data_IF_911354527075
#
_entry.id   IF_911354527075
#
_cell.length_a   1.000
_cell.length_b   1.000
_cell.length_c   1.000
_cell.angle_alpha   90.00
_cell.angle_beta   90.00
_cell.angle_gamma   90.00
#
_symmetry.space_group_name_H-M   'P 1'
#
loop_
_entity.id
_entity.type
_entity.pdbx_description
1 polymer ?
#
# COMPACT_ATOMS: atom_id res chain seq x y z
N UNK A 1 -21.74 -5.88 -5.22
CA UNK A 1 -21.61 -7.06 -4.88
C UNK A 1 -20.27 -8.39 -5.53
N UNK A 2 -19.75 -8.94 -5.22
CA UNK A 2 -18.55 -9.65 -5.59
C UNK A 2 -18.84 -10.53 -6.71
N UNK A 3 -20.03 -11.15 -6.34
CA UNK A 3 -20.52 -11.81 -7.96
C UNK A 3 -20.55 -11.27 -9.44
N UNK A 4 -20.73 -10.40 -9.19
CA UNK A 4 -21.43 -9.06 -10.15
C UNK A 4 -20.18 -8.87 -10.87
N UNK A 5 -19.23 -8.07 -10.19
CA UNK A 5 -17.85 -7.52 -10.21
C UNK A 5 -16.96 -9.00 -10.87
N UNK A 6 -16.93 -9.71 -10.72
CA UNK A 6 -16.02 -10.76 -10.83
C UNK A 6 -16.53 -11.18 -12.38
N UNK A 7 -18.09 -11.53 -12.64
CA UNK A 7 -19.09 -11.61 -14.19
C UNK A 7 -18.10 -10.41 -14.76
N UNK A 8 -18.46 -9.43 -14.79
CA UNK A 8 -18.21 -8.11 -15.56
C UNK A 8 -16.42 -8.48 -15.48
N UNK A 9 -15.61 -8.57 -15.05
CA UNK A 9 -14.30 -8.60 -15.03
C UNK A 9 -13.83 -10.04 -15.52
N UNK A 10 -14.96 -10.91 -15.98
CA UNK A 10 -14.15 -12.27 -16.34
C UNK A 10 -14.57 -12.46 -18.09
N UNK A 11 -15.71 -11.50 -18.17
CA UNK A 11 -16.20 -11.58 -19.42
C UNK A 11 -15.57 -10.14 -20.08
N UNK A 12 -14.18 -9.46 -19.47
CA UNK A 12 -13.68 -8.32 -20.35
C UNK A 12 -15.03 -6.73 -20.26
N UNK A 13 -16.02 -7.31 -19.44
CA UNK A 13 -16.60 -5.82 -19.53
C UNK A 13 -16.01 -4.61 -19.24
N UNK A 14 -15.71 -4.79 -17.82
CA UNK A 14 -15.23 -3.44 -17.50
C UNK A 14 -14.37 -2.58 -17.83
N UNK A 15 -13.67 -2.21 -19.04
CA UNK A 15 -13.05 -1.87 -20.02
C UNK A 15 -14.35 -0.67 -20.51
N UNK A 16 -15.09 -1.49 -21.01
CA UNK A 16 -16.89 -0.86 -21.81
C UNK A 16 -17.35 0.00 -20.67
N UNK A 17 -17.57 -0.53 -19.77
CA UNK A 17 -18.29 0.23 -18.35
C UNK A 17 -17.36 1.14 -18.42
N UNK A 18 -16.04 1.28 -18.15
CA UNK A 18 -15.52 2.65 -17.55
C UNK A 18 -15.47 3.82 -18.64
N UNK A 19 -15.42 3.41 -19.78
CA UNK A 19 -15.50 4.59 -21.09
C UNK A 19 -16.80 5.19 -20.76
N UNK A 20 -17.88 4.25 -20.55
CA UNK A 20 -19.37 4.59 -21.00
C UNK A 20 -19.49 5.17 -20.06
N UNK A 21 -19.04 5.38 -18.46
CA UNK A 21 -19.03 5.82 -17.23
C UNK A 21 -18.44 7.26 -17.71
N UNK A 22 -17.16 7.27 -17.88
CA UNK A 22 -16.53 8.56 -18.36
C UNK A 22 -16.91 9.67 -19.16
N UNK A 23 -17.77 9.15 -20.31
CA UNK A 23 -18.55 9.58 -21.13
C UNK A 23 -19.70 10.05 -20.80
N UNK A 24 -20.31 9.17 -19.82
CA UNK A 24 -21.82 9.90 -18.74
C UNK A 24 -21.42 10.84 -17.86
N UNK A 25 -20.40 10.99 -17.26
CA UNK A 25 -19.86 12.05 -16.30
C UNK A 25 -19.54 13.03 -17.08
N UNK A 26 -19.06 13.24 -18.58
CA UNK A 26 -18.54 14.14 -19.20
C UNK A 26 -19.99 14.99 -19.91
N UNK A 27 -20.70 14.08 -20.22
CA UNK A 27 -21.57 14.36 -20.10
C UNK A 27 -22.67 16.01 -19.56
N UNK A 28 -22.08 15.36 -18.16
CA UNK A 28 -23.04 15.92 -17.21
C UNK A 28 -22.37 16.86 -16.81
N UNK A 29 -21.18 17.13 -16.99
CA UNK A 29 -20.70 18.19 -16.54
C UNK A 29 -19.10 18.56 -17.85
N UNK A 30 -19.17 20.09 -18.13
CA UNK A 30 -18.10 20.35 -18.99
C UNK A 30 -16.87 20.42 -18.41
N UNK A 31 -16.70 20.71 -16.55
CA UNK A 31 -15.75 20.28 -16.01
C UNK A 31 -15.07 19.25 -15.97
N UNK A 32 -16.36 18.16 -15.98
CA UNK A 32 -15.35 16.60 -16.05
C UNK A 32 -15.14 16.05 -17.32
N UNK A 33 -15.32 17.13 -18.12
CA UNK A 33 -15.63 16.51 -19.56
C UNK A 33 -13.83 16.98 -19.79
N UNK A 34 -13.76 18.28 -19.70
CA UNK A 34 -11.95 18.79 -19.68
C UNK A 34 -10.89 18.20 -19.18
N UNK A 35 -11.83 18.37 -18.11
CA UNK A 35 -10.79 16.76 -17.16
C UNK A 35 -10.29 15.10 -17.46
N UNK A 36 -11.45 14.97 -18.17
CA UNK A 36 -10.71 13.98 -18.79
C UNK A 36 -10.26 14.44 -20.13
N UNK A 37 -10.25 14.81 -20.70
CA UNK A 37 -9.37 15.46 -22.33
C UNK A 37 -8.19 15.79 -21.65
N UNK A 38 -7.99 16.18 -20.65
CA UNK A 38 -6.54 16.43 -19.98
C UNK A 38 -5.73 15.34 -19.50
N UNK A 39 -6.52 14.82 -18.46
CA UNK A 39 -5.92 13.41 -18.30
C UNK A 39 -5.53 12.25 -19.51
N UNK A 40 -6.63 12.27 -20.45
CA UNK A 40 -5.91 11.65 -21.33
C UNK A 40 -5.19 11.68 -22.35
N UNK A 41 -5.09 13.03 -22.35
CA UNK A 41 -3.45 13.58 -23.39
C UNK A 41 -1.96 13.66 -22.46
N UNK A 42 -1.95 13.38 -21.67
CA UNK A 42 -1.13 12.88 -20.64
C UNK A 42 -0.40 11.37 -20.69
N UNK A 43 0.90 11.51 -22.14
CA UNK A 43 1.04 10.20 -22.46
C UNK A 43 2.93 10.12 -22.18
N UNK A 44 3.14 10.68 -21.17
CA UNK A 44 4.55 10.92 -20.03
C UNK A 44 4.77 9.15 -19.63
N UNK A 45 6.23 8.76 -20.42
CA UNK A 45 6.74 7.67 -19.86
C UNK A 45 7.54 7.68 -18.27
N UNK A 46 7.36 6.78 -17.51
CA UNK A 46 7.30 5.33 -18.38
C UNK A 46 6.01 4.81 -18.12
N UNK A 47 4.84 5.78 -17.31
CA UNK A 47 3.11 5.42 -17.05
C UNK A 47 2.79 7.34 -16.78
N UNK A 48 1.63 6.92 -17.51
CA UNK A 48 1.02 8.83 -17.46
C UNK A 48 0.57 8.87 -15.82
N UNK A 49 1.20 10.27 -16.00
CA UNK A 49 1.97 10.86 -14.47
C UNK A 49 0.80 11.89 -13.96
N UNK A 50 0.37 12.41 -13.21
CA UNK A 50 -0.75 13.69 -12.69
C UNK A 50 0.22 13.83 -11.27
N UNK A 51 0.92 14.92 -11.19
CA UNK A 51 1.51 15.39 -9.96
C UNK A 51 0.33 16.10 -9.08
N UNK A 52 0.11 16.44 -7.77
CA UNK A 52 -0.72 17.80 -7.27
C UNK A 52 -1.89 16.90 -5.89
N UNK A 53 -3.05 17.42 -6.25
CA UNK A 53 -3.96 16.41 -5.38
C UNK A 53 -5.48 17.11 -5.75
N UNK A 54 -6.84 16.68 -5.41
CA UNK A 54 -8.03 17.09 -5.85
C UNK A 54 -8.52 18.63 -5.12
N UNK A 55 -9.47 19.08 -5.17
CA UNK A 55 -9.88 20.24 -5.18
C UNK A 55 -10.93 19.82 -4.05
N UNK A 56 -11.37 21.26 -3.24
CA UNK A 56 -12.83 21.46 -3.23
C UNK A 56 -13.97 20.80 -4.28
N UNK A 57 -13.64 20.88 -5.20
CA UNK A 57 -14.81 20.30 -6.29
C UNK A 57 -15.21 18.73 -6.03
N UNK A 58 -14.12 17.85 -5.75
CA UNK A 58 -14.08 16.45 -5.68
C UNK A 58 -13.56 16.19 -4.17
N UNK A 59 -14.40 14.62 -3.52
CA UNK A 59 -13.53 13.86 -2.68
C UNK A 59 -12.23 13.15 -3.47
N UNK A 60 -11.21 12.51 -2.53
CA UNK A 60 -10.16 11.78 -2.70
C UNK A 60 -11.03 10.38 -3.78
N UNK A 61 -11.92 10.05 -3.02
CA UNK A 61 -12.16 8.92 -3.93
C UNK A 61 -12.86 9.06 -5.27
N UNK A 62 -13.61 10.06 -5.71
CA UNK A 62 -14.28 10.35 -6.87
C UNK A 62 -13.13 10.74 -8.14
N UNK A 63 -12.15 11.47 -6.98
CA UNK A 63 -10.81 12.13 -8.22
C UNK A 63 -10.22 10.80 -8.33
N UNK A 64 -9.89 9.80 -7.84
CA UNK A 64 -9.09 8.72 -8.35
C UNK A 64 -9.76 7.45 -8.80
N UNK A 65 -11.19 7.81 -8.69
CA UNK A 65 -11.65 6.69 -9.67
C UNK A 65 -12.11 7.29 -11.01
N UNK A 66 -11.98 8.30 -11.29
CA UNK A 66 -11.74 8.98 -12.69
C UNK A 66 -10.49 9.04 -13.12
N UNK A 67 -9.44 9.12 -12.40
CA UNK A 67 -8.18 9.32 -12.37
C UNK A 67 -7.33 8.15 -12.98
N UNK A 68 -7.69 6.94 -12.18
CA UNK A 68 -7.42 5.43 -12.74
C UNK A 68 -8.15 5.27 -14.06
N UNK A 69 -9.18 5.37 -14.19
CA UNK A 69 -10.23 5.00 -15.12
C UNK A 69 -9.91 6.24 -16.86
N UNK A 70 -9.52 6.72 -16.24
CA UNK A 70 -8.49 7.82 -17.73
C UNK A 70 -6.96 6.75 -17.98
N UNK A 71 -6.53 5.97 -17.07
CA UNK A 71 -5.12 4.98 -17.29
C UNK A 71 -4.31 5.86 -16.51
N UNK A 72 -4.14 7.17 -15.84
CA UNK A 72 -3.33 8.16 -15.40
C UNK A 72 -2.80 7.10 -13.57
N UNK A 73 -1.49 7.43 -13.35
CA UNK A 73 -1.10 7.30 -11.50
C UNK A 73 -1.30 8.74 -11.26
N UNK A 74 -1.42 8.90 -10.13
CA UNK A 74 -1.62 10.06 -9.13
C UNK A 74 0.19 9.86 -8.46
N UNK A 75 1.09 11.13 -8.12
CA UNK A 75 1.64 11.13 -7.38
C UNK A 75 1.06 12.52 -6.79
N UNK A 76 0.80 11.95 -5.14
CA UNK A 76 0.38 13.41 -4.33
C UNK A 76 1.37 14.31 -3.96
N UNK A 77 1.20 15.51 -3.99
CA UNK A 77 2.47 16.71 -4.25
C UNK A 77 1.95 18.02 -3.40
N UNK A 78 1.02 17.86 -3.89
CA UNK A 78 0.53 19.43 -2.91
C UNK A 78 0.71 20.27 -2.17
N UNK A 79 1.08 19.27 -0.95
CA UNK A 79 2.15 19.78 0.42
C UNK A 79 3.51 19.57 0.20
N UNK A 80 3.84 18.69 -0.82
CA UNK A 80 5.61 18.81 -1.19
C UNK A 80 6.16 19.96 -1.43
N UNK A 81 6.87 20.33 -0.43
CA UNK A 81 7.84 21.51 -0.65
C UNK A 81 9.22 21.18 -1.37
N UNK A 82 9.80 21.76 -2.17
CA UNK A 82 11.38 21.97 -2.62
C UNK A 82 11.38 20.75 -3.93
N UNK A 83 10.57 20.23 -4.55
CA UNK A 83 11.09 19.25 -4.84
C UNK A 83 11.86 19.27 -6.45
N UNK A 84 11.95 20.83 -7.04
CA UNK A 84 12.68 21.12 -7.68
C UNK A 84 14.25 21.12 -7.62
N UNK A 85 14.73 21.42 -6.01
CA UNK A 85 16.40 21.13 -5.50
C UNK A 85 16.45 19.61 -5.23
N UNK A 86 15.56 19.34 -4.64
CA UNK A 86 15.36 17.89 -4.19
C UNK A 86 15.85 16.50 -5.26
N UNK A 87 15.34 17.02 -6.46
CA UNK A 87 15.72 16.61 -7.83
C UNK A 87 17.07 16.73 -8.21
N UNK A 88 18.28 17.72 -7.65
CA UNK A 88 19.11 17.70 -8.65
C UNK A 88 20.05 16.92 -7.04
N UNK A 89 19.49 17.06 -5.55
CA UNK A 89 20.46 16.22 -5.10
C UNK A 89 20.64 14.99 -5.53
N UNK A 90 22.43 14.61 -5.91
CA UNK A 90 22.39 13.25 -5.94
C UNK A 90 22.84 12.59 -4.31
N UNK A 91 22.03 11.23 -4.63
CA UNK A 91 22.47 10.35 -3.38
C UNK A 91 23.82 9.87 -2.76
N UNK A 92 24.42 10.04 -1.63
CA UNK A 92 25.67 9.71 -1.94
C UNK A 92 26.28 8.29 -2.44
N UNK A 93 25.07 7.03 -1.96
CA UNK A 93 25.52 5.64 -2.44
C UNK A 93 24.24 5.24 -3.21
N UNK A 94 24.53 3.94 -3.75
CA UNK A 94 23.47 3.33 -4.24
C UNK A 94 22.82 2.69 -3.39
N UNK A 95 21.32 2.80 -3.69
CA UNK A 95 20.57 1.69 -3.02
C UNK A 95 20.67 0.55 -3.19
N UNK A 96 20.53 0.04 -1.54
CA UNK A 96 20.94 -1.51 -1.94
C UNK A 96 19.99 -2.43 -1.44
N UNK A 97 18.92 -3.12 -1.75
CA UNK A 97 17.84 -3.67 -1.40
C UNK A 97 18.27 -4.52 0.21
N UNK A 98 17.16 -4.69 0.90
CA UNK A 98 17.50 -5.54 2.45
C UNK A 98 17.42 -7.05 1.89
N UNK A 99 18.60 -7.89 2.39
CA UNK A 99 18.55 -9.17 2.34
C UNK A 99 16.94 -9.72 2.66
N UNK A 100 16.67 -10.70 1.86
CA UNK A 100 15.16 -11.49 2.24
C UNK A 100 15.60 -12.16 4.11
N UNK A 101 14.52 -11.66 4.87
CA UNK A 101 14.86 -12.21 6.32
C UNK A 101 14.40 -14.03 6.50
N UNK A 102 15.24 -14.47 7.59
CA UNK A 102 14.74 -16.00 7.68
C UNK A 102 14.18 -15.76 8.70
N UNK A 103 12.78 -16.66 8.62
CA UNK A 103 11.74 -16.61 9.24
C UNK A 103 11.33 -18.12 9.81
N UNK A 104 11.10 -18.08 11.30
CA UNK A 104 10.85 -19.30 12.07
C UNK A 104 9.30 -19.44 12.38
N UNK A 105 8.30 -20.09 11.67
CA UNK A 105 6.74 -20.10 12.07
C UNK A 105 7.21 -21.32 13.49
N UNK A 106 5.97 -20.16 13.93
CA UNK A 106 5.32 -20.59 15.67
C UNK A 106 4.06 -21.73 15.00
N UNK A 107 3.71 -22.52 15.64
CA UNK A 107 2.45 -23.66 14.99
C UNK A 107 1.28 -23.00 15.82
N UNK A 108 1.59 -22.20 16.93
CA UNK A 108 0.53 -21.63 17.59
C UNK A 108 0.26 -20.19 17.63
N UNK A 109 1.60 -19.39 16.94
CA UNK A 109 1.88 -18.21 16.56
C UNK A 109 0.38 -17.13 16.03
N UNK A 110 0.26 -16.28 16.55
CA UNK A 110 -0.48 -15.10 16.27
C UNK A 110 0.46 -13.77 15.84
N UNK A 111 0.40 -13.75 14.31
CA UNK A 111 1.13 -12.49 13.81
C UNK A 111 0.47 -11.50 13.41
N UNK A 112 1.24 -10.14 13.45
CA UNK A 112 0.40 -8.82 13.77
C UNK A 112 1.57 -8.17 13.01
N UNK A 113 1.51 -7.27 11.72
CA UNK A 113 2.20 -6.43 11.38
C UNK A 113 1.36 -4.60 11.49
N UNK A 114 1.89 -4.12 11.58
CA UNK A 114 1.70 -2.70 11.79
C UNK A 114 2.41 -1.97 10.46
N UNK A 115 1.70 -0.92 9.84
CA UNK A 115 1.31 -0.16 8.55
C UNK A 115 1.28 1.30 8.25
N UNK A 116 2.39 2.01 8.53
CA UNK A 116 1.90 3.46 8.83
C UNK A 116 1.08 3.86 7.16
N UNK A 117 0.28 4.51 7.32
CA UNK A 117 -0.58 4.88 5.71
C UNK A 117 0.17 6.46 5.08
N UNK A 118 -0.61 6.44 3.90
CA UNK A 118 -0.30 7.49 3.06
C UNK A 118 0.87 8.02 2.54
N UNK A 119 2.14 6.76 2.76
CA UNK A 119 3.69 7.27 2.03
C UNK A 119 3.57 6.94 0.40
N UNK A 120 2.14 7.17 -0.16
CA UNK A 120 2.06 7.30 -1.48
C UNK A 120 2.37 8.97 -1.89
N UNK A 121 1.83 9.93 -0.67
CA UNK A 121 1.65 11.31 -0.61
C UNK A 121 3.75 11.85 -0.78
N UNK A 122 4.26 12.34 -1.45
CA UNK A 122 5.50 12.93 -1.31
C UNK A 122 5.80 13.84 -0.14
N UNK A 123 4.53 14.60 0.48
CA UNK A 123 4.71 15.26 1.61
C UNK A 123 4.77 14.25 3.16
N UNK A 124 5.22 12.68 2.88
CA UNK A 124 5.12 12.13 4.06
C UNK A 124 6.51 11.85 4.10
N UNK A 125 7.12 11.72 3.26
CA UNK A 125 8.80 11.65 3.38
C UNK A 125 9.32 12.81 3.60
N UNK A 126 8.77 14.25 2.67
CA UNK A 126 9.78 15.66 3.45
C UNK A 126 9.30 16.14 5.04
N UNK A 127 8.46 15.35 5.83
CA UNK A 127 7.66 15.60 7.01
C UNK A 127 8.77 14.47 7.72
N UNK A 128 8.79 13.63 7.35
CA UNK A 128 9.67 12.53 7.99
C UNK A 128 8.82 11.69 8.99
N UNK A 129 7.18 11.75 8.81
CA UNK A 129 6.17 10.47 8.51
C UNK A 129 5.67 9.90 9.87
N UNK A 130 4.98 11.10 10.69
CA UNK A 130 5.15 12.91 10.40
C UNK A 130 5.75 13.27 12.02
N UNK A 131 6.99 13.23 11.92
CA UNK A 131 7.68 13.15 13.37
C UNK A 131 8.05 11.90 13.99
N UNK A 132 7.04 10.83 13.52
CA UNK A 132 7.37 9.15 14.07
C UNK A 132 8.23 8.97 13.62
N UNK A 133 9.46 9.33 12.58
CA UNK A 133 10.37 8.86 12.30
C UNK A 133 11.43 9.33 13.06
N UNK A 134 11.39 9.75 13.76
CA UNK A 134 12.09 11.18 14.84
C UNK A 134 12.13 10.43 16.19
N UNK A 135 10.67 9.64 16.56
CA UNK A 135 10.46 9.06 18.03
C UNK A 135 11.73 8.36 18.78
N UNK A 136 11.82 8.48 19.85
CA UNK A 136 12.53 7.59 20.55
C UNK A 136 12.31 5.83 20.80
N UNK A 137 10.72 5.80 20.09
CA UNK A 137 10.27 4.38 20.42
C UNK A 137 10.99 3.43 18.97
N UNK A 138 11.48 4.88 17.99
CA UNK A 138 11.46 3.96 16.44
C UNK A 138 12.73 2.81 17.05
N UNK A 139 12.77 2.02 16.28
CA UNK A 139 13.51 0.61 15.99
C UNK A 139 14.01 -0.21 17.54
N UNK A 140 12.71 -0.02 18.51
CA UNK A 140 12.23 -0.99 19.73
C UNK A 140 11.38 -1.85 18.86
N UNK A 141 10.28 -1.74 18.18
CA UNK A 141 9.35 -2.05 17.48
C UNK A 141 9.44 -2.30 16.55
N UNK A 142 8.94 -3.64 15.48
CA UNK A 142 8.60 -4.20 14.26
C UNK A 142 7.91 -3.05 13.76
N UNK A 143 8.32 -1.92 12.30
CA UNK A 143 7.06 -1.22 11.97
C UNK A 143 7.68 -1.01 10.38
N UNK A 144 6.28 -0.71 9.69
CA UNK A 144 6.44 -0.92 8.02
C UNK A 144 5.94 0.78 7.80
N UNK A 145 6.43 1.45 7.11
CA UNK A 145 6.49 2.89 6.22
C UNK A 145 6.21 2.69 5.20
N UNK A 146 4.92 2.73 4.71
CA UNK A 146 4.59 3.44 3.40
C UNK A 146 5.40 4.41 2.85
N UNK A 147 5.73 4.17 1.54
CA UNK A 147 6.74 5.28 0.99
C UNK A 147 6.63 5.19 -0.35
N UNK A 148 6.84 6.46 -1.31
CA UNK A 148 6.57 6.69 -2.54
C UNK A 148 8.05 5.87 -3.08
N UNK A 149 7.98 4.59 -3.97
CA UNK A 149 9.05 4.17 -4.42
C UNK A 149 9.68 5.53 -5.65
N UNK A 150 8.70 5.72 -6.53
CA UNK A 150 9.02 7.11 -7.28
C UNK A 150 9.98 7.99 -6.77
N UNK A 151 10.44 8.34 -5.53
CA UNK A 151 11.56 9.10 -4.68
C UNK A 151 12.83 8.51 -5.69
N UNK A 152 13.27 7.05 -5.57
CA UNK A 152 14.29 7.18 -6.52
C UNK A 152 14.67 7.95 -7.90
N UNK A 153 13.64 8.19 -8.85
CA UNK A 153 13.78 9.15 -9.69
C UNK A 153 13.27 10.65 -9.29
N UNK A 154 12.49 10.93 -8.30
CA UNK A 154 12.28 12.38 -8.02
C UNK A 154 12.97 12.92 -7.24
N UNK A 155 13.42 12.31 -5.97
CA UNK A 155 14.23 12.81 -4.89
C UNK A 155 14.84 11.35 -4.38
N UNK A 156 16.22 10.85 -5.07
CA UNK A 156 17.11 10.08 -4.22
C UNK A 156 17.23 10.28 -3.59
N UNK A 157 18.02 11.36 -3.05
CA UNK A 157 19.38 11.97 -2.04
C UNK A 157 18.19 11.62 -0.62
N UNK A 158 16.41 12.09 -0.83
CA UNK A 158 16.04 12.17 0.17
C UNK A 158 15.55 10.75 0.84
N UNK A 159 15.47 9.63 -0.60
CA UNK A 159 15.10 8.14 -0.38
C UNK A 159 16.11 7.75 0.21
N UNK A 160 17.34 8.21 0.21
CA UNK A 160 18.44 7.28 0.48
C UNK A 160 18.68 7.32 2.02
N UNK A 161 18.13 8.82 2.84
CA UNK A 161 18.27 9.44 4.38
C UNK A 161 17.40 8.49 4.45
N UNK A 162 16.25 7.96 4.44
CA UNK A 162 15.53 6.60 4.77
C UNK A 162 15.84 5.31 4.93
N UNK A 163 16.80 4.58 3.55
CA UNK A 163 17.46 3.73 3.79
C UNK A 163 18.49 3.52 4.28
N UNK A 164 19.39 4.50 4.95
CA UNK A 164 20.51 4.88 5.64
C UNK A 164 20.00 5.10 7.38
N UNK A 165 19.12 5.48 7.70
CA UNK A 165 18.84 5.59 9.07
C UNK A 165 17.57 4.87 9.75
N UNK A 166 17.29 4.03 8.69
CA UNK A 166 16.53 3.12 8.87
C UNK A 166 16.92 1.66 9.95
N UNK A 167 16.31 1.22 11.15
CA UNK A 167 16.83 0.38 11.77
C UNK A 167 16.77 -1.05 11.40
N UNK A 168 16.82 -1.57 12.16
CA UNK A 168 16.83 -3.40 11.57
C UNK A 168 14.95 -3.78 11.76
N UNK A 169 14.10 -2.81 12.49
CA UNK A 169 12.85 -2.98 12.94
C UNK A 169 12.12 -2.28 12.26
N UNK A 170 12.74 -1.53 11.01
CA UNK A 170 11.67 -0.62 9.93
C UNK A 170 11.72 -1.29 8.78
N UNK A 171 10.72 -1.12 8.22
CA UNK A 171 10.25 -2.00 6.70
C UNK A 171 9.99 -0.82 5.78
N UNK A 172 10.79 -0.49 4.80
CA UNK A 172 9.78 0.23 3.84
C UNK A 172 9.03 -0.49 2.83
N UNK A 173 7.92 0.15 2.96
CA UNK A 173 6.62 -0.31 1.62
C UNK A 173 6.24 0.49 0.90
N UNK A 174 6.39 0.14 -0.05
CA UNK A 174 5.68 0.75 -1.71
C UNK A 174 3.76 1.27 -0.95
N UNK A 175 3.87 2.40 -0.85
CA UNK A 175 2.64 3.18 -0.42
C UNK A 175 1.45 2.71 -2.03
N UNK A 176 0.11 2.92 -1.35
CA UNK A 176 -1.15 2.47 -2.50
C UNK A 176 -0.95 3.18 -3.95
N UNK A 177 -0.96 2.18 -4.58
CA UNK A 177 -0.58 1.29 -4.79
C UNK A 177 0.45 0.13 -6.11
N UNK A 178 1.82 1.05 -5.37
CA UNK A 178 3.10 0.83 -5.93
C UNK A 178 3.65 2.07 -6.69
N UNK A 179 4.24 2.03 -7.71
CA UNK A 179 4.59 3.28 -7.87
C UNK A 179 3.77 4.16 -8.72
N UNK A 180 3.58 5.45 -7.34
CA UNK A 180 2.18 5.99 -7.15
C UNK A 180 0.82 5.85 -7.36
N UNK A 181 -0.30 6.20 -6.78
CA UNK A 181 -1.83 6.19 -6.19
C UNK A 181 -2.51 5.48 -8.00
N UNK A 182 -2.97 4.66 -8.25
CA UNK A 182 -4.36 3.87 -8.32
C UNK A 182 -4.81 3.08 -8.02
N UNK A 183 -6.28 3.44 -7.97
CA UNK A 183 -7.39 2.22 -7.88
C UNK A 183 -7.71 1.22 -8.99
N UNK A 184 -6.37 0.09 -8.26
CA UNK A 184 -6.14 -1.18 -9.55
C UNK A 184 -7.12 -1.62 -10.33
N UNK A 185 -8.12 -2.25 -9.55
CA UNK A 185 -9.42 -2.50 -10.61
C UNK A 185 -9.89 -1.57 -11.88
N UNK A 186 -9.93 -0.53 -11.24
CA UNK A 186 -9.82 1.01 -12.17
C UNK A 186 -8.89 1.30 -13.80
N UNK A 187 -7.62 0.94 -12.64
CA UNK A 187 -6.11 1.05 -13.50
C UNK A 187 -6.23 0.95 -15.33
N UNK A 188 -6.42 1.58 -16.38
CA UNK A 188 -6.33 1.21 -17.68
C UNK A 188 -5.14 0.95 -17.68
N UNK A 189 -4.55 -0.37 -18.86
CA UNK A 189 -3.36 -0.91 -18.63
C UNK A 189 -2.59 -1.10 -17.52
N UNK A 190 -3.32 -1.93 -16.47
CA UNK A 190 -2.77 -2.49 -15.48
C UNK A 190 -1.33 -3.26 -15.33
N UNK A 191 -1.35 -4.16 -16.47
CA UNK A 191 0.19 -4.72 -16.58
C UNK A 191 1.14 -3.70 -16.91
N UNK A 192 1.24 -2.66 -17.90
CA UNK A 192 2.25 -1.59 -18.03
C UNK A 192 2.03 -0.65 -16.61
N UNK A 193 0.91 -0.35 -15.84
CA UNK A 193 1.77 -0.24 -14.23
C UNK A 193 2.03 -1.25 -13.65
N UNK A 194 2.15 -2.51 -13.67
CA UNK A 194 2.75 -3.22 -12.74
C UNK A 194 4.14 -3.41 -12.75
N UNK A 195 4.84 -3.55 -14.28
CA UNK A 195 6.02 -3.44 -15.14
C UNK A 195 6.98 -2.40 -14.32
N UNK A 196 6.07 -1.09 -14.49
CA UNK A 196 6.65 0.51 -13.81
C UNK A 196 7.02 0.22 -12.48
N UNK A 197 5.66 -0.38 -11.42
CA UNK A 197 6.02 -0.46 -10.20
C UNK A 197 6.69 -1.49 -10.11
N UNK A 198 6.99 -2.62 -10.29
CA UNK A 198 8.09 -3.56 -10.29
C UNK A 198 9.58 -2.85 -10.44
N UNK A 199 9.70 -2.14 -11.56
CA UNK A 199 10.58 -1.52 -12.36
C UNK A 199 11.42 -0.58 -10.70
N UNK A 200 10.49 0.36 -10.51
CA UNK A 200 10.57 1.80 -9.42
C UNK A 200 10.91 0.82 -8.12
N UNK A 201 9.83 -0.11 -7.83
CA UNK A 201 10.75 -0.54 -6.21
C UNK A 201 11.99 -0.87 -6.47
N UNK A 202 12.28 -2.18 -7.32
CA UNK A 202 13.65 -2.56 -7.70
C UNK A 202 14.77 -2.03 -7.48
N UNK A 203 14.74 -0.09 -8.05
CA UNK A 203 15.56 1.16 -7.60
C UNK A 203 15.69 1.72 -6.27
N UNK A 204 14.51 1.58 -5.85
CA UNK A 204 14.21 2.26 -4.99
C UNK A 204 14.57 1.02 -3.54
N UNK A 205 14.59 0.23 -3.94
CA UNK A 205 15.08 -1.45 -2.21
C UNK A 205 14.28 -1.62 -2.07
N UNK A 206 12.60 -1.12 -2.76
CA UNK A 206 11.48 -2.17 -2.05
C UNK A 206 11.34 -3.27 -2.28
N UNK A 207 10.22 -4.15 -1.56
CA UNK A 207 10.48 -5.36 -1.93
C UNK A 207 8.39 -6.17 -1.69
N UNK A 208 8.06 -5.11 -0.51
CA UNK A 208 6.67 -5.32 -0.48
C UNK A 208 6.05 -4.00 -0.93
N UNK A 209 4.73 -4.26 -1.03
CA UNK A 209 3.71 -3.05 -1.85
C UNK A 209 2.01 -3.33 -0.93
N UNK A 210 2.08 -2.00 -0.29
CA UNK A 210 0.85 -1.87 -0.21
C UNK A 210 -0.29 -1.71 -1.43
N UNK A 211 -1.73 -2.54 -2.11
CA UNK A 211 -2.44 -1.77 -2.51
C UNK A 211 -3.73 -1.49 -2.28
N UNK A 212 -4.11 -0.59 -2.62
CA UNK A 212 -5.34 0.29 -2.21
C UNK A 212 -6.85 -0.77 -1.92
N UNK A 213 -7.13 -1.54 -2.56
CA UNK A 213 -8.08 -2.43 -2.52
C UNK A 213 -7.67 -4.26 -1.86
N UNK A 214 -8.75 -3.91 -0.93
CA UNK A 214 -8.65 -5.12 -0.07
C UNK A 214 -8.58 -6.56 -1.05
N UNK A 215 -9.91 -6.49 -1.65
CA UNK A 215 -10.18 -7.88 -2.45
C UNK A 215 -10.61 -7.60 -3.43
N UNK A 216 -9.77 -7.14 -4.93
CA UNK A 216 -9.77 -6.86 -6.01
C UNK A 216 -10.55 -7.85 -7.09
N UNK A 217 -10.85 -7.59 -8.27
CA UNK A 217 -11.09 -9.36 -8.74
C UNK A 217 -10.12 -10.06 -9.12
N UNK A 218 -10.17 -11.51 -9.61
CA UNK A 218 -9.37 -12.37 -9.54
C UNK A 218 -8.41 -12.09 -10.44
N UNK A 219 -9.31 -10.94 -11.75
CA UNK A 219 -8.28 -11.38 -13.17
C UNK A 219 -7.21 -9.82 -12.09
N UNK A 220 -7.35 -9.31 -11.75
CA UNK A 220 -6.32 -8.32 -11.24
C UNK A 220 -5.38 -8.76 -10.14
N UNK A 221 -6.16 -9.44 -9.29
CA UNK A 221 -5.03 -10.40 -8.52
C UNK A 221 -3.74 -11.32 -9.87
N UNK A 222 -4.80 -11.97 -10.34
CA UNK A 222 -3.84 -12.79 -11.47
C UNK A 222 -2.67 -11.90 -11.85
N UNK A 223 -2.92 -10.22 -12.66
CA UNK A 223 -2.19 -9.25 -13.03
C UNK A 223 -0.98 -9.01 -11.70
N UNK A 224 -1.40 -8.85 -10.73
CA UNK A 224 -0.55 -8.39 -9.76
C UNK A 224 0.56 -9.54 -9.57
N UNK A 225 0.66 -10.45 -9.31
CA UNK A 225 0.93 -11.60 -9.02
C UNK A 225 1.74 -12.13 -10.79
N UNK A 226 1.48 -12.32 -11.93
CA UNK A 226 1.68 -12.36 -13.09
C UNK A 226 3.10 -10.93 -13.54
N UNK A 227 2.89 -9.96 -12.95
CA UNK A 227 4.23 -8.95 -12.95
C UNK A 227 5.02 -8.31 -12.05
N UNK A 228 4.66 -8.98 -10.77
CA UNK A 228 5.27 -8.90 -9.28
C UNK A 228 7.19 -8.82 -9.51
N UNK A 229 7.33 -9.53 -10.58
CA UNK A 229 8.98 -9.65 -10.37
C UNK A 229 9.41 -10.20 -8.97
N UNK A 230 10.71 -8.98 -8.60
CA UNK A 230 11.19 -9.47 -7.28
C UNK A 230 10.48 -9.26 -6.32
N UNK A 231 9.02 -8.31 -6.33
CA UNK A 231 8.59 -8.27 -5.13
C UNK A 231 8.05 -9.92 -4.12
N UNK A 232 7.98 -9.86 -3.07
CA UNK A 232 7.76 -10.76 -1.70
C UNK A 232 6.08 -10.88 -1.78
N UNK A 233 5.59 -10.12 -2.02
CA UNK A 233 4.01 -10.39 -2.36
C UNK A 233 3.61 -8.72 -2.13
N UNK A 234 2.26 -8.50 -1.57
CA UNK A 234 0.94 -7.61 -1.26
C UNK A 234 0.76 -7.19 -0.06
N UNK A 235 0.61 -6.42 0.80
CA UNK A 235 -0.43 -5.88 1.78
C UNK A 235 -1.81 -5.25 0.82
N UNK A 236 -2.76 -5.70 1.28
CA UNK A 236 -4.00 -5.32 0.38
C UNK A 236 -5.16 -4.78 1.52
N UNK A 237 -5.67 -3.02 0.89
CA UNK A 237 -6.64 -2.43 1.95
C UNK A 237 -6.60 -1.56 2.70
N UNK A 238 -6.59 -0.28 2.11
CA UNK A 238 -6.15 0.86 2.91
C UNK A 238 -7.33 1.06 3.85
N UNK A 239 -8.75 0.20 3.90
CA UNK A 239 -9.41 0.21 4.05
C UNK A 239 -10.32 -1.09 4.06
N UNK A 240 -10.69 -1.80 5.00
CA UNK A 240 -11.99 -2.95 4.40
C UNK A 240 -13.29 -2.14 4.36
N UNK A 241 -13.92 -2.43 3.25
CA UNK A 241 -15.41 -2.33 2.81
C UNK A 241 -16.10 -3.60 2.81
N UNK A 242 -15.84 -4.83 3.02
CA UNK A 242 -16.72 -5.78 2.88
C UNK A 242 -15.58 -7.26 3.47
N UNK A 243 -14.65 -7.47 2.22
CA UNK A 243 -14.02 -8.90 2.60
C UNK A 243 -12.28 -8.64 2.84
N UNK A 244 -11.83 -9.31 3.60
CA UNK A 244 -10.15 -9.16 3.75
C UNK A 244 -9.80 -10.62 3.29
N UNK A 245 -9.41 -11.22 1.61
CA UNK A 245 -8.67 -12.01 1.49
C UNK A 245 -7.58 -12.19 2.20
N UNK A 246 -7.06 -13.27 2.60
CA UNK A 246 -5.74 -13.72 2.88
C UNK A 246 -5.37 -14.65 2.02
N UNK A 247 -5.22 -15.02 0.96
CA UNK A 247 -4.01 -16.00 0.44
C UNK A 247 -2.87 -16.03 -0.48
N UNK A 248 -2.61 -17.22 -1.07
CA UNK A 248 -1.67 -17.66 -2.02
C UNK A 248 -2.25 -17.59 -3.44
N UNK A 249 -1.68 -16.22 -4.41
CA UNK A 249 -2.01 -15.95 -5.92
C UNK A 249 -0.95 -16.82 -6.25
N UNK A 250 -0.87 -18.05 -6.47
CA UNK A 250 0.23 -18.63 -7.71
C UNK A 250 1.41 -18.31 -6.78
N UNK A 251 1.17 -19.22 -5.27
CA UNK A 251 2.54 -19.08 -4.51
C UNK A 251 3.27 -17.56 -4.17
N UNK A 252 2.28 -16.62 -4.36
CA UNK A 252 2.47 -14.93 -3.85
C UNK A 252 1.44 -14.86 -2.94
N UNK A 253 1.79 -14.14 -1.86
CA UNK A 253 1.27 -14.03 -0.97
C UNK A 253 0.71 -12.60 -1.07
N UNK A 254 -0.98 -12.46 -1.19
CA UNK A 254 -1.33 -11.10 -1.48
C UNK A 254 -2.66 -11.48 -0.23
N UNK A 255 -1.72 -10.57 0.88
CA UNK A 255 -3.36 -10.20 2.20
C UNK A 255 -3.84 -9.26 2.52
N UNK A 256 -5.17 -9.05 2.76
CA UNK A 256 -5.51 -7.64 3.25
C UNK A 256 -5.23 -7.87 4.58
N UNK A 257 -5.44 -6.24 5.09
CA UNK A 257 -5.30 -6.07 6.37
C UNK A 257 -6.89 -6.26 6.80
N UNK A 258 -6.48 -6.33 8.11
CA UNK A 258 -7.75 -6.97 8.73
C UNK A 258 -8.56 -6.03 9.12
N UNK A 259 -8.00 -4.24 9.55
CA UNK A 259 -8.15 -3.35 10.32
C UNK A 259 -7.43 -2.14 9.92
N UNK A 260 -7.96 -1.03 9.52
CA UNK A 260 -9.44 -0.61 10.13
C UNK A 260 -10.32 -1.09 9.33
N UNK A 261 -11.77 -1.50 9.15
CA UNK A 261 -12.89 -1.10 8.29
C UNK A 261 -13.04 0.44 7.93
N UNK A 262 -13.75 0.16 6.66
CA UNK A 262 -14.63 1.71 5.94
C UNK A 262 -14.90 2.32 7.55
N UNK A 263 -16.04 1.72 8.23
CA UNK A 263 -16.66 2.58 9.35
C UNK A 263 -15.54 2.88 10.21
N UNK A 264 -14.49 2.69 10.12
CA UNK A 264 -13.28 3.05 11.46
C UNK A 264 -12.32 3.93 10.77
N UNK A 265 -12.43 4.11 9.32
CA UNK A 265 -11.54 5.27 9.22
C UNK A 265 -10.38 6.82 10.09
N UNK A 266 -11.83 7.02 10.99
CA UNK A 266 -12.01 8.04 12.01
C UNK A 266 -11.53 7.86 13.40
N UNK A 267 -11.44 5.99 13.73
CA UNK A 267 -10.82 6.03 14.96
C UNK A 267 -9.86 6.22 15.50
N UNK A 268 -9.91 7.08 16.50
CA UNK A 268 -8.58 7.17 18.06
C UNK A 268 -7.82 5.91 18.08
N UNK A 269 -6.10 5.82 18.17
CA UNK A 269 -5.35 4.79 18.43
C UNK A 269 -5.98 4.03 19.47
N UNK A 270 -6.57 4.86 20.37
CA UNK A 270 -7.05 3.61 21.26
C UNK A 270 -8.31 2.72 20.90
N UNK A 271 -9.02 3.46 20.67
CA UNK A 271 -10.22 2.51 19.64
C UNK A 271 -9.70 1.60 18.56
N UNK A 272 -8.70 2.08 18.09
CA UNK A 272 -8.03 0.83 16.94
C UNK A 272 -7.56 -0.09 17.76
N UNK A 273 -6.73 0.41 18.44
CA UNK A 273 -6.25 -0.97 19.34
C UNK A 273 -6.67 -1.30 19.94
N UNK A 274 -8.11 -0.78 20.93
CA UNK A 274 -9.42 -1.90 21.15
C UNK A 274 -9.54 -2.77 20.16
N UNK A 275 -9.85 -2.87 19.24
CA UNK A 275 -10.48 -3.75 18.01
C UNK A 275 -9.77 -5.17 17.78
N UNK A 276 -7.68 -3.98 18.27
CA UNK A 276 -7.04 -5.31 17.97
C UNK A 276 -6.93 -6.14 19.00
N UNK A 277 -7.19 -5.87 20.23
CA UNK A 277 -7.26 -6.58 21.29
C UNK A 277 -8.39 -7.40 21.26
N UNK A 278 -9.53 -6.92 20.79
CA UNK A 278 -10.51 -7.75 20.70
C UNK A 278 -10.16 -9.04 19.46
N UNK A 279 -9.39 -8.68 18.64
CA UNK A 279 -8.90 -9.85 17.41
C UNK A 279 -8.21 -10.62 17.88
N UNK A 280 -6.65 -10.27 19.09
CA UNK A 280 -6.09 -11.14 19.55
C UNK A 280 -7.03 -12.46 20.50
N UNK A 281 -8.22 -11.78 20.88
CA UNK A 281 -8.44 -12.86 22.65
C UNK A 281 -9.18 -13.60 21.13
N UNK A 282 -9.46 -13.80 20.55
CA UNK A 282 -9.99 -15.33 19.28
C UNK A 282 -8.95 -16.34 19.11
N UNK A 283 -9.27 -17.45 20.23
CA UNK A 283 -8.13 -18.64 20.05
C UNK A 283 -8.33 -19.26 17.83
N UNK A 284 -7.05 -19.22 18.30
CA UNK A 284 -6.97 -19.76 17.01
C UNK A 284 -6.08 -21.02 17.07
N UNK A 285 -6.62 -22.44 16.19
CA UNK A 285 -5.90 -23.60 16.08
C UNK A 285 -5.00 -23.58 15.41
N UNK A 286 -4.22 -22.78 14.33
CA UNK A 286 -3.73 -22.74 13.21
C UNK A 286 -2.78 -21.06 13.68
N UNK A 287 -1.84 -20.84 12.85
CA UNK A 287 -1.34 -19.97 12.65
C UNK A 287 -2.23 -18.55 12.17
N UNK A 288 -2.23 -17.62 12.72
CA UNK A 288 -2.97 -16.16 12.20
C UNK A 288 -2.12 -15.22 11.84
N UNK A 289 -2.58 -14.59 11.06
CA UNK A 289 -1.74 -13.18 10.29
C UNK A 289 -2.94 -11.87 10.42
N UNK A 290 -2.41 -11.22 10.92
CA UNK A 290 -3.58 -9.71 11.50
C UNK A 290 -2.49 -8.47 10.90
N UNK A 291 -3.04 -8.15 9.52
CA UNK A 291 -2.61 -6.37 9.02
C UNK A 291 -3.21 -5.43 9.69
N UNK A 292 -2.51 -4.86 10.33
CA UNK A 292 -3.31 -3.55 10.88
C UNK A 292 -2.51 -2.13 9.86
N UNK A 293 -3.55 -1.41 9.10
CA UNK A 293 -3.11 -0.26 8.62
C UNK A 293 -3.39 0.81 9.22
N UNK A 294 -2.63 1.69 9.66
CA UNK A 294 -2.62 2.84 10.31
C UNK A 294 -3.10 4.32 9.90
N UNK A 295 -3.67 5.15 10.09
CA UNK A 295 -4.17 6.55 9.66
C UNK A 295 -3.10 6.84 10.02
N UNK A 296 -2.18 8.09 9.60
CA UNK A 296 -0.65 8.85 9.61
C UNK A 296 -1.27 9.67 10.62
N UNK A 297 -2.26 10.53 10.23
CA UNK A 297 -2.44 11.86 11.28
C UNK A 297 -3.43 10.84 12.70
N UNK A 298 -3.55 9.57 12.90
CA UNK A 298 -4.57 9.45 14.10
C UNK A 298 -3.68 8.70 15.09
N UNK A 299 -2.58 7.82 14.57
CA UNK A 299 -2.07 6.98 15.21
C UNK A 299 -0.23 7.00 15.14
N UNK A 300 0.68 7.25 16.31
CA UNK A 300 1.79 7.06 16.09
C UNK A 300 2.59 6.24 16.28
N UNK A 301 3.71 6.09 16.36
CA UNK A 301 4.81 4.87 16.72
C UNK A 301 5.05 4.46 17.80
N UNK A 302 4.58 5.94 19.02
CA UNK A 302 4.38 5.52 20.04
C UNK A 302 3.55 4.70 20.93
N UNK A 303 2.25 5.12 20.31
CA UNK A 303 0.98 4.46 20.59
C UNK A 303 1.50 3.24 20.21
N UNK A 304 1.83 2.34 19.51
CA UNK A 304 1.97 1.32 18.86
C UNK A 304 3.02 0.68 19.80
N UNK A 305 4.34 1.07 20.25
CA UNK A 305 5.15 0.76 21.32
C UNK A 305 4.59 0.76 22.86
N UNK A 306 3.92 1.58 22.84
CA UNK A 306 2.93 1.24 24.18
C UNK A 306 1.89 -0.06 24.22
N UNK A 307 1.83 -0.26 23.03
CA UNK A 307 0.43 -1.23 22.92
C UNK A 307 1.26 -3.13 22.97
N UNK A 308 2.38 -2.53 22.22
CA UNK A 308 3.11 -4.19 22.24
C UNK A 308 3.66 -4.18 23.57
N UNK A 309 4.33 -3.23 24.65
CA UNK A 309 4.47 -3.51 25.95
C UNK A 309 4.23 -4.27 26.62
N UNK A 310 2.35 -3.49 26.56
CA UNK A 310 1.83 -4.20 27.08
C UNK A 310 1.21 -5.84 27.14
N UNK A 311 1.74 -6.22 25.33
CA UNK A 311 1.41 -7.08 24.84
C UNK A 311 1.96 -8.63 24.79
N UNK A 312 2.37 -8.72 26.09
CA UNK A 312 3.97 -9.89 25.93
C UNK A 312 3.38 -11.26 25.95
N UNK A 313 2.96 -12.19 25.41
CA UNK A 313 2.54 -13.88 25.48
C UNK A 313 3.53 -13.88 24.50
N UNK A 314 4.15 -15.38 24.99
CA UNK A 314 4.61 -15.91 24.29
C UNK A 314 4.45 -16.80 22.72
N UNK A 315 3.38 -15.97 22.25
CA UNK A 315 2.81 -16.66 20.91
C UNK A 315 2.32 -15.69 20.42
N UNK A 316 2.24 -14.44 20.54
CA UNK A 316 2.04 -13.06 19.68
C UNK A 316 3.21 -12.35 19.21
N UNK A 317 3.60 -12.40 18.06
CA UNK A 317 4.47 -12.22 17.29
C UNK A 317 4.26 -10.74 16.50
N UNK A 318 4.81 -9.88 17.02
CA UNK A 318 4.99 -8.53 15.86
C UNK A 318 6.08 -8.54 14.69
N UNK A 319 5.48 -7.81 13.81
CA UNK A 319 6.63 -8.63 12.72
C UNK A 319 6.52 -7.35 11.74
N UNK A 320 7.45 -7.26 10.92
CA UNK A 320 7.67 -6.18 9.77
C UNK A 320 6.88 -6.97 8.58
N UNK A 321 6.78 -6.06 7.58
CA UNK A 321 5.51 -6.67 6.25
C UNK A 321 6.74 -7.75 5.52
N UNK A 322 7.88 -7.48 5.42
CA UNK A 322 8.03 -8.44 4.55
C UNK A 322 8.58 -10.23 5.43
N UNK A 323 8.55 -10.04 7.01
CA UNK A 323 8.41 -11.15 7.51
C UNK A 323 7.05 -11.63 7.70
N UNK A 324 6.08 -10.68 7.89
CA UNK A 324 4.53 -11.21 7.29
C UNK A 324 4.42 -12.26 6.62
N UNK A 325 4.98 -11.74 5.48
CA UNK A 325 4.35 -12.49 3.98
C UNK A 325 5.39 -13.75 4.26
N UNK A 326 6.46 -13.51 4.22
CA UNK A 326 7.12 -14.88 4.40
C UNK A 326 6.20 -16.12 5.37
N UNK A 327 6.47 -15.47 6.80
CA UNK A 327 5.58 -16.62 7.60
C UNK A 327 4.20 -16.85 7.10
N UNK A 328 3.96 -15.93 6.42
CA UNK A 328 2.43 -16.18 5.80
C UNK A 328 2.13 -17.53 4.18
N UNK A 329 3.17 -17.17 4.00
CA UNK A 329 3.61 -18.14 2.98
C UNK A 329 4.16 -19.44 2.97
N UNK A 330 4.70 -19.29 4.02
CA UNK A 330 5.24 -20.54 4.75
C UNK A 330 4.03 -21.60 5.28
N UNK A 331 2.93 -20.99 6.00
CA UNK A 331 2.05 -21.23 6.46
C UNK A 331 1.09 -21.72 5.93
N UNK A 332 1.07 -21.08 4.76
CA UNK A 332 -0.07 -21.50 3.31
C UNK A 332 0.27 -23.04 2.51
N UNK A 333 1.48 -22.92 2.19
CA UNK A 333 2.31 -23.81 1.84
C UNK A 333 2.23 -25.35 2.42
N UNK A 334 2.82 -25.20 4.25
CA UNK A 334 2.53 -26.46 4.52
C UNK A 334 1.35 -26.52 5.16
N UNK A 335 0.11 -26.12 4.74
CA UNK A 335 -1.18 -26.52 4.52
C UNK A 335 -1.76 -26.67 3.45
N UNK A 336 -1.17 -27.00 2.43
CA UNK A 336 -1.58 -27.46 1.00
C UNK A 336 -0.60 -28.85 0.65
N UNK A 337 -0.17 -29.42 1.87
CA UNK A 337 0.53 -30.55 1.62
C UNK A 337 -0.19 -32.03 2.43
#
# INVERSE_FOLDING_TARGET
>A
PPWLRELLFALRLDGLLKRLALAWMGCKSAEVKLSNRIQTAVEVLPYPTIFGWHTKRDDELTFMLQLSSNGLRLVPSHLAGNFSFHSQVNPLDEFKADPIPEVKLDPQGTYVTFTLSDGDQLMMMNTAELGNWNSPARGSIPFNWETQPLLADLAPALLERFSRTKTANDCLVAGPSGAGYVVPPLAAHFSDYMRATTKTCQKAGINVVTTYVADPPRRVLNQLVKYKGHLLGFLSGYAIVTRAPQELVQGTPVFANEIPQVAHIWDTASQLLSQLEGLLLKVNDKPRFIGVHLFAYRTSIDDVAAFIKKHNTGHLHFVRADEFLLLAQKHLNNSSK
#
